data_IF_816420204129
#
_entry.id   IF_816420204129
#
_cell.length_a   1.000
_cell.length_b   1.000
_cell.length_c   1.000
_cell.angle_alpha   90.00
_cell.angle_beta   90.00
_cell.angle_gamma   90.00
#
_symmetry.space_group_name_H-M   'P 1'
#
loop_
_entity.id
_entity.type
_entity.pdbx_description
1 polymer ?
#
# COMPACT_ATOMS: atom_id res chain seq x y z
N UNK A 1 10.55 -81.69 -45.51
CA UNK A 1 10.77 -80.78 -46.56
C UNK A 1 12.37 -80.14 -46.70
N UNK A 2 12.78 -81.41 -47.85
CA UNK A 2 14.58 -81.06 -48.27
C UNK A 2 14.39 -79.41 -48.68
N UNK A 3 15.37 -78.98 -47.97
CA UNK A 3 16.20 -77.73 -48.95
C UNK A 3 18.08 -77.86 -48.70
N UNK A 4 17.85 -78.53 -49.84
CA UNK A 4 19.26 -78.52 -50.46
C UNK A 4 19.75 -77.43 -50.63
N UNK A 5 20.59 -76.59 -49.51
CA UNK A 5 21.44 -75.42 -49.79
C UNK A 5 21.93 -75.96 -50.90
N UNK A 6 22.77 -76.13 -52.28
CA UNK A 6 23.29 -75.55 -53.11
C UNK A 6 24.35 -74.78 -52.83
N UNK A 7 25.51 -74.94 -52.89
CA UNK A 7 26.81 -74.16 -52.56
C UNK A 7 26.79 -72.97 -53.38
N UNK A 8 26.00 -71.94 -52.89
CA UNK A 8 26.17 -70.37 -53.60
C UNK A 8 27.60 -70.60 -53.81
N UNK A 9 28.26 -70.08 -54.47
CA UNK A 9 30.04 -69.29 -54.68
C UNK A 9 30.04 -68.29 -53.97
N UNK A 10 31.26 -68.70 -53.20
CA UNK A 10 31.74 -67.97 -52.18
C UNK A 10 31.62 -66.54 -52.32
N UNK A 11 31.25 -66.17 -53.30
CA UNK A 11 31.33 -64.85 -53.84
C UNK A 11 29.67 -63.92 -53.31
N UNK A 12 28.75 -64.56 -53.87
CA UNK A 12 27.50 -64.34 -53.59
C UNK A 12 27.26 -64.56 -51.79
N UNK A 13 27.50 -65.12 -51.28
CA UNK A 13 27.51 -65.16 -49.60
C UNK A 13 28.21 -64.10 -49.38
N UNK A 14 29.06 -63.99 -49.73
CA UNK A 14 29.73 -62.56 -49.11
C UNK A 14 29.09 -61.45 -49.37
N UNK A 15 28.52 -61.13 -50.90
CA UNK A 15 27.50 -60.23 -51.18
C UNK A 15 25.68 -59.81 -50.23
N UNK A 16 25.30 -61.02 -49.80
CA UNK A 16 24.46 -60.86 -48.96
C UNK A 16 24.72 -60.34 -47.72
N UNK A 17 26.20 -61.14 -47.26
CA UNK A 17 26.61 -60.22 -45.55
C UNK A 17 26.87 -58.99 -45.60
N UNK A 18 27.32 -58.47 -47.15
CA UNK A 18 28.12 -57.41 -47.28
C UNK A 18 25.99 -56.22 -47.16
N UNK A 19 25.20 -56.59 -47.61
CA UNK A 19 24.35 -56.07 -47.28
C UNK A 19 23.56 -56.07 -46.36
N UNK A 20 23.19 -57.57 -45.52
CA UNK A 20 22.96 -57.16 -44.13
C UNK A 20 23.63 -56.26 -43.26
N UNK A 21 24.70 -55.64 -43.49
CA UNK A 21 25.71 -55.23 -42.67
C UNK A 21 25.08 -53.62 -43.29
N UNK A 22 24.95 -53.63 -44.50
CA UNK A 22 24.93 -51.90 -44.45
C UNK A 22 23.39 -51.48 -43.97
N UNK A 23 22.60 -52.92 -44.37
CA UNK A 23 20.99 -52.23 -43.60
C UNK A 23 21.10 -52.01 -41.99
N UNK A 24 22.26 -52.20 -41.23
CA UNK A 24 22.02 -52.95 -39.91
C UNK A 24 22.74 -50.90 -39.57
N UNK A 25 23.35 -50.86 -40.21
CA UNK A 25 24.36 -49.21 -40.21
C UNK A 25 23.47 -48.51 -40.77
N UNK A 26 22.36 -48.67 -41.80
CA UNK A 26 21.94 -47.58 -42.30
C UNK A 26 20.36 -47.41 -41.00
N UNK A 27 19.86 -48.30 -40.68
CA UNK A 27 19.34 -48.92 -39.34
C UNK A 27 19.91 -47.83 -37.95
N UNK A 28 20.98 -48.17 -37.98
CA UNK A 28 21.58 -47.69 -36.70
C UNK A 28 21.98 -45.87 -36.92
N UNK A 29 22.28 -45.82 -37.76
CA UNK A 29 22.15 -43.97 -38.30
C UNK A 29 20.95 -43.26 -38.45
N UNK A 30 19.94 -43.90 -38.91
CA UNK A 30 18.41 -43.49 -38.69
C UNK A 30 17.90 -43.02 -37.76
N UNK A 31 18.17 -44.57 -37.09
CA UNK A 31 17.23 -44.28 -35.45
C UNK A 31 18.06 -43.01 -34.17
N UNK A 32 19.78 -42.80 -34.40
CA UNK A 32 20.40 -41.30 -33.75
C UNK A 32 19.79 -40.11 -34.86
N UNK A 33 19.55 -40.33 -35.90
CA UNK A 33 19.13 -39.14 -36.71
C UNK A 33 17.79 -38.83 -36.07
N UNK A 34 16.48 -39.88 -36.06
CA UNK A 34 15.37 -39.38 -35.42
C UNK A 34 15.26 -38.64 -34.06
N UNK A 35 15.93 -39.57 -33.00
CA UNK A 35 16.30 -38.96 -31.99
C UNK A 35 16.97 -37.49 -31.91
N UNK A 36 17.43 -37.15 -32.54
CA UNK A 36 18.01 -36.11 -32.16
C UNK A 36 17.32 -34.27 -32.41
N UNK A 37 15.94 -34.67 -32.32
CA UNK A 37 15.65 -33.82 -32.74
C UNK A 37 15.06 -32.85 -31.26
N UNK A 38 16.05 -31.85 -31.09
CA UNK A 38 16.22 -31.00 -30.54
C UNK A 38 15.00 -30.26 -30.36
N UNK A 39 14.05 -30.65 -29.18
CA UNK A 39 12.63 -29.71 -28.65
C UNK A 39 12.95 -28.13 -28.30
N UNK A 40 12.49 -27.04 -29.01
CA UNK A 40 12.24 -25.82 -28.51
C UNK A 40 12.27 -25.66 -26.98
N UNK A 41 13.25 -25.54 -26.44
CA UNK A 41 13.22 -25.04 -25.11
C UNK A 41 12.67 -23.91 -24.72
N UNK A 42 11.32 -24.06 -24.28
CA UNK A 42 10.66 -22.33 -23.81
C UNK A 42 10.75 -22.24 -22.66
N UNK A 43 11.22 -20.63 -22.20
CA UNK A 43 10.92 -20.67 -20.62
C UNK A 43 9.54 -20.65 -20.45
N UNK A 44 8.96 -21.17 -19.25
CA UNK A 44 8.12 -20.96 -18.54
C UNK A 44 7.71 -20.45 -17.24
N UNK A 45 7.03 -19.55 -16.70
CA UNK A 45 7.38 -19.10 -15.53
C UNK A 45 5.64 -19.50 -15.01
N UNK A 46 5.82 -19.90 -13.46
CA UNK A 46 4.60 -20.57 -13.04
C UNK A 46 4.16 -19.31 -11.87
N UNK A 47 2.70 -19.21 -12.68
CA UNK A 47 2.19 -17.62 -11.74
C UNK A 47 1.28 -18.50 -10.55
N UNK A 48 2.13 -17.90 -9.28
CA UNK A 48 1.20 -18.04 -7.99
C UNK A 48 0.29 -16.86 -7.78
N UNK A 49 -0.95 -17.32 -7.39
CA UNK A 49 -1.96 -16.35 -6.84
C UNK A 49 -1.26 -15.72 -5.31
N UNK A 50 -0.85 -14.38 -5.76
CA UNK A 50 -0.40 -13.35 -4.52
C UNK A 50 -1.23 -12.46 -4.23
N UNK A 51 -1.43 -11.98 -3.11
CA UNK A 51 -2.24 -11.07 -2.93
C UNK A 51 -1.70 -9.54 -3.13
N UNK A 52 -2.63 -9.03 -3.90
CA UNK A 52 -1.72 -7.85 -4.85
C UNK A 52 -2.30 -6.15 -4.12
N UNK A 53 -1.55 -5.74 -3.29
CA UNK A 53 -2.30 -4.27 -2.79
C UNK A 53 -1.24 -3.33 -3.56
N UNK A 54 -2.64 -2.93 -3.87
CA UNK A 54 -2.69 -1.21 -4.81
C UNK A 54 -1.96 -0.34 -3.44
N UNK A 55 -1.38 0.43 -3.69
CA UNK A 55 -1.13 1.60 -2.84
C UNK A 55 -1.44 2.97 -3.54
N UNK A 56 -2.62 3.63 -3.69
CA UNK A 56 -2.40 4.92 -4.53
C UNK A 56 -2.40 6.05 -3.22
N UNK A 57 -0.77 6.99 -3.74
CA UNK A 57 -0.15 7.68 -3.11
C UNK A 57 -0.63 9.29 -3.61
N UNK A 58 -1.19 10.20 -2.79
CA UNK A 58 -1.91 11.33 -2.86
C UNK A 58 -1.49 12.47 -2.04
N UNK A 59 -1.23 13.74 -2.50
CA UNK A 59 -0.44 14.60 -1.93
C UNK A 59 -1.81 15.61 -1.79
N UNK A 60 -1.93 16.54 -0.60
CA UNK A 60 -2.49 17.35 -0.02
C UNK A 60 -2.49 18.13 0.83
N UNK A 61 -2.87 19.48 1.03
CA UNK A 61 -2.67 20.62 2.37
C UNK A 61 -3.06 20.01 3.83
N UNK A 62 -2.67 19.98 4.57
CA UNK A 62 -3.54 19.34 5.63
C UNK A 62 -3.95 20.86 6.60
N UNK A 63 -5.36 20.52 6.29
CA UNK A 63 -5.97 22.38 7.37
C UNK A 63 -6.15 21.52 8.37
N UNK A 64 -6.95 23.21 9.61
CA UNK A 64 -7.65 22.45 11.06
C UNK A 64 -8.72 22.39 10.44
N UNK A 65 -9.38 21.58 11.31
CA UNK A 65 -10.94 21.33 11.19
C UNK A 65 -11.77 22.47 11.79
N UNK A 66 -11.43 23.27 13.01
CA UNK A 66 -11.85 24.49 13.14
C UNK A 66 -10.76 25.55 13.16
N UNK A 67 -11.06 26.10 12.58
CA UNK A 67 -10.03 27.68 13.39
C UNK A 67 -11.08 28.96 13.93
N UNK A 68 -10.33 29.72 14.93
CA UNK A 68 -12.05 30.95 15.10
C UNK A 68 -10.64 31.73 15.95
N UNK A 69 -11.34 32.90 15.75
CA UNK A 69 -10.14 34.20 16.12
C UNK A 69 -11.19 34.70 17.42
N UNK A 70 -10.83 35.03 18.09
CA UNK A 70 -11.04 35.66 19.83
C UNK A 70 -10.44 37.02 20.47
N UNK A 71 -11.80 37.83 19.85
CA UNK A 71 -11.93 39.62 20.85
C UNK A 71 -12.60 39.46 21.58
N UNK A 72 -11.56 40.61 22.90
CA UNK A 72 -12.85 41.19 23.51
C UNK A 72 -13.81 41.98 23.48
N UNK A 73 -15.16 40.92 24.25
CA UNK A 73 -16.35 41.76 23.72
C UNK A 73 -16.10 43.70 24.24
N UNK A 74 -15.28 43.71 25.39
CA UNK A 74 -15.37 44.73 26.21
C UNK A 74 -14.20 46.06 25.60
N UNK A 75 -14.22 46.77 25.91
CA UNK A 75 -12.81 48.11 25.49
C UNK A 75 -12.33 48.01 27.10
N UNK A 76 -11.36 47.17 27.39
CA UNK A 76 -10.44 46.83 28.85
C UNK A 76 -8.98 46.25 28.48
N UNK A 77 -8.18 46.99 29.51
CA UNK A 77 -7.11 46.71 29.93
C UNK A 77 -6.67 44.86 30.01
N UNK A 78 -5.76 44.23 29.07
CA UNK A 78 -5.25 42.88 29.60
C UNK A 78 -4.24 43.48 31.39
N UNK A 79 -4.71 42.60 32.14
CA UNK A 79 -4.37 42.12 33.55
C UNK A 79 -3.22 41.45 33.13
N UNK A 80 -3.85 40.19 32.42
CA UNK A 80 -2.80 38.83 33.47
C UNK A 80 -3.23 37.94 31.92
N UNK A 81 -1.82 37.38 31.52
CA UNK A 81 -2.07 36.68 30.43
C UNK A 81 -1.56 34.93 30.86
N UNK A 82 -2.64 34.26 30.55
CA UNK A 82 -2.88 33.03 31.67
C UNK A 82 -1.93 31.58 30.94
N UNK A 83 -2.29 31.81 29.72
CA UNK A 83 -1.67 30.70 28.58
C UNK A 83 -0.50 31.25 27.49
N UNK A 84 0.64 31.10 27.34
CA UNK A 84 2.21 31.52 26.70
C UNK A 84 1.25 30.49 25.15
N UNK A 85 1.62 31.49 24.20
CA UNK A 85 1.48 31.52 22.59
C UNK A 85 1.82 29.62 22.28
N UNK A 86 0.88 29.18 21.29
CA UNK A 86 1.59 27.64 21.05
C UNK A 86 0.66 26.46 21.97
N UNK A 87 0.22 26.93 23.51
CA UNK A 87 -0.08 26.38 24.51
C UNK A 87 -1.18 25.22 24.29
N UNK A 88 -1.56 24.28 24.54
CA UNK A 88 -3.24 23.59 24.30
C UNK A 88 -3.84 24.18 25.03
N UNK A 89 -5.51 24.25 24.44
CA UNK A 89 -6.53 24.89 25.51
C UNK A 89 -7.66 23.89 25.52
N UNK A 90 -8.51 23.94 26.52
CA UNK A 90 -9.70 23.50 26.00
C UNK A 90 -11.15 24.40 26.06
N UNK A 91 -12.24 23.84 26.14
CA UNK A 91 -13.08 24.85 25.68
C UNK A 91 -13.30 25.03 27.69
N UNK A 92 -13.90 26.67 27.53
CA UNK A 92 -14.13 27.54 28.55
C UNK A 92 -13.16 27.63 29.53
N UNK A 93 -11.55 27.40 28.86
CA UNK A 93 -10.11 27.44 29.88
C UNK A 93 -9.59 29.24 29.79
N UNK A 94 -9.88 29.66 30.64
CA UNK A 94 -9.12 31.28 30.68
C UNK A 94 -7.69 31.31 30.68
N UNK A 95 -7.67 32.00 29.23
CA UNK A 95 -6.38 32.06 28.56
C UNK A 95 -6.14 33.69 28.68
N UNK A 96 -7.17 34.91 29.41
CA UNK A 96 -6.41 36.03 29.20
C UNK A 96 -7.66 36.51 30.53
N UNK A 97 -6.93 37.14 31.50
CA UNK A 97 -7.20 38.05 32.06
C UNK A 97 -7.91 39.33 31.73
N UNK A 98 -8.93 40.62 31.71
CA UNK A 98 -8.68 41.83 31.39
C UNK A 98 -9.32 42.66 32.83
N UNK A 99 -8.81 43.40 33.00
CA UNK A 99 -9.31 44.50 34.15
C UNK A 99 -10.72 44.94 34.14
N UNK A 100 -11.27 44.20 34.80
CA UNK A 100 -12.84 44.37 35.48
C UNK A 100 -12.74 45.25 36.46
N UNK A 101 -12.55 46.09 36.14
CA UNK A 101 -12.29 47.07 37.74
C UNK A 101 -13.64 48.23 37.63
N UNK A 102 -13.55 48.59 36.31
CA UNK A 102 -15.28 49.22 35.85
C UNK A 102 -15.84 48.36 36.06
N UNK A 103 -15.91 47.57 35.61
CA UNK A 103 -17.21 46.47 35.82
C UNK A 103 -17.28 45.56 37.11
N UNK A 104 -16.78 45.79 38.08
CA UNK A 104 -16.99 45.52 39.33
C UNK A 104 -17.79 46.77 39.87
N UNK A 105 -17.26 48.03 39.50
CA UNK A 105 -17.67 48.93 40.37
C UNK A 105 -19.26 49.33 39.81
N UNK A 106 -19.82 49.02 38.41
CA UNK A 106 -20.74 49.25 37.79
C UNK A 106 -21.53 47.76 38.38
N UNK A 107 -21.42 46.73 38.47
CA UNK A 107 -21.80 45.43 39.36
C UNK A 107 -22.42 46.39 40.44
N UNK A 108 -21.58 46.16 41.57
CA UNK A 108 -22.11 46.67 42.90
C UNK A 108 -22.69 47.72 42.74
N UNK A 109 -23.05 49.02 41.70
CA UNK A 109 -24.06 50.26 41.82
C UNK A 109 -25.31 49.34 41.51
N UNK A 110 -25.34 48.38 40.61
CA UNK A 110 -26.53 48.00 39.91
C UNK A 110 -27.00 46.85 41.31
N UNK A 111 -26.48 46.01 42.05
CA UNK A 111 -26.81 45.44 43.01
C UNK A 111 -27.56 46.31 44.25
N UNK A 112 -26.35 47.64 44.69
CA UNK A 112 -27.14 48.36 45.96
C UNK A 112 -28.56 48.97 45.34
N UNK A 113 -28.24 49.54 43.58
CA UNK A 113 -29.70 50.11 43.80
C UNK A 113 -31.14 48.83 43.48
N UNK A 114 -30.78 47.87 42.88
CA UNK A 114 -31.74 46.55 43.23
C UNK A 114 -32.05 46.36 44.76
N UNK A 115 -31.52 46.59 45.53
CA UNK A 115 -31.50 46.26 47.30
C UNK A 115 -32.43 47.07 47.47
N UNK A 116 -31.89 48.55 47.70
CA UNK A 116 -33.02 49.85 47.85
C UNK A 116 -34.27 49.43 47.37
N UNK A 117 -34.55 49.09 45.98
CA UNK A 117 -35.73 48.92 44.82
C UNK A 117 -36.75 47.71 45.93
N UNK A 118 -35.65 46.57 46.01
CA UNK A 118 -36.40 45.13 46.88
C UNK A 118 -36.84 45.59 48.40
N UNK A 119 -36.10 46.40 49.14
CA UNK A 119 -36.64 47.42 50.23
C UNK A 119 -37.55 47.94 50.60
N UNK A 120 -37.96 48.95 49.34
CA UNK A 120 -39.25 49.69 49.10
C UNK A 120 -40.46 48.87 48.69
N UNK A 121 -40.49 47.35 48.28
CA UNK A 121 -41.14 46.91 48.15
C UNK A 121 -42.03 45.71 48.94
N UNK A 122 -41.29 46.33 50.27
CA UNK A 122 -41.76 44.90 51.12
C UNK A 122 -42.64 46.17 52.39
#
# INVERSE_FOLDING_TARGET
>A
MNLQIERLSKKIMIIGILIVICILIFAYIFSIYLINKKLPVVQVVEVKKQELVTEIKTSGILQCTKQQDFYARTTSTVKEIRKNEGSKVTLGEVILLLDNSNALRELGRAENALAILQNDYL
#
